data_IF_422997749874
#
_entry.id   IF_422997749874
#
_cell.length_a   1.000
_cell.length_b   1.000
_cell.length_c   1.000
_cell.angle_alpha   90.00
_cell.angle_beta   90.00
_cell.angle_gamma   90.00
#
_symmetry.space_group_name_H-M   'P 1'
#
loop_
_entity.id
_entity.type
_entity.pdbx_description
1 polymer ?
#
# COMPACT_ATOMS: atom_id res chain seq x y z
N UNK A 1 -38.96 -7.49 45.24
CA UNK A 1 -37.48 -7.63 44.18
C UNK A 1 -38.26 -6.23 43.19
N UNK A 2 -37.50 -5.21 43.21
CA UNK A 2 -37.83 -4.03 42.33
C UNK A 2 -36.95 -3.94 40.92
N UNK A 3 -37.67 -4.40 39.92
CA UNK A 3 -37.54 -4.20 38.85
C UNK A 3 -36.58 -2.80 38.29
N UNK A 4 -35.13 -3.29 38.07
CA UNK A 4 -34.31 -2.36 37.61
C UNK A 4 -34.58 -2.31 35.61
N UNK A 5 -34.84 -0.93 35.81
CA UNK A 5 -34.64 -0.69 33.82
C UNK A 5 -33.83 -0.35 33.48
N UNK A 6 -33.49 -0.70 32.13
CA UNK A 6 -32.08 -0.39 31.21
C UNK A 6 -32.03 1.21 31.61
N UNK A 7 -30.08 0.39 32.08
CA UNK A 7 -29.31 1.36 32.33
C UNK A 7 -29.40 2.36 31.25
N UNK A 8 -29.02 3.67 31.25
CA UNK A 8 -29.17 5.27 29.96
C UNK A 8 -27.94 4.93 29.44
N UNK A 9 -28.07 4.82 28.48
CA UNK A 9 -26.45 5.13 27.53
C UNK A 9 -25.90 6.32 28.35
N UNK A 10 -24.61 5.94 28.10
CA UNK A 10 -23.39 6.52 29.18
C UNK A 10 -23.17 8.09 27.58
N UNK A 11 -23.84 9.27 28.31
CA UNK A 11 -22.97 10.21 27.50
C UNK A 11 -20.96 10.04 27.47
N UNK A 12 -20.77 9.93 26.27
CA UNK A 12 -19.55 9.86 25.88
C UNK A 12 -19.82 11.28 25.15
N UNK A 13 -19.13 12.32 26.20
CA UNK A 13 -18.77 13.98 26.12
C UNK A 13 -17.38 14.20 25.08
N UNK A 14 -18.03 14.49 23.91
CA UNK A 14 -17.46 14.88 22.76
C UNK A 14 -16.86 15.79 23.05
N UNK A 15 -15.20 15.43 23.29
CA UNK A 15 -14.25 16.10 23.82
C UNK A 15 -14.18 17.01 22.20
N UNK A 16 -13.43 18.32 21.76
CA UNK A 16 -14.08 19.46 21.12
C UNK A 16 -12.89 18.48 20.14
N UNK A 17 -13.51 18.45 18.80
CA UNK A 17 -13.16 18.02 17.13
C UNK A 17 -12.07 18.95 17.19
N UNK A 18 -11.16 17.69 16.77
CA UNK A 18 -9.86 18.47 16.30
C UNK A 18 -10.27 19.68 15.29
N UNK A 19 -9.17 20.39 14.97
CA UNK A 19 -9.21 21.28 13.81
C UNK A 19 -9.10 20.57 12.03
N UNK A 20 -9.44 20.97 11.20
CA UNK A 20 -9.30 20.40 9.81
C UNK A 20 -7.75 19.57 9.48
N UNK A 21 -7.56 18.50 9.44
CA UNK A 21 -5.81 17.97 9.74
C UNK A 21 -5.82 17.61 7.68
N UNK A 22 -4.65 17.93 7.72
CA UNK A 22 -4.40 16.87 6.31
C UNK A 22 -4.59 15.71 6.46
N UNK A 23 -4.94 15.10 5.15
CA UNK A 23 -4.94 13.55 5.19
C UNK A 23 -3.46 12.32 6.06
N UNK A 24 -2.91 13.06 5.57
CA UNK A 24 -1.43 12.10 6.10
C UNK A 24 -1.35 12.78 7.89
N UNK A 25 -1.78 13.49 8.02
CA UNK A 25 -1.85 14.15 9.83
C UNK A 25 -2.67 13.11 10.33
N UNK A 26 -3.59 12.80 9.54
CA UNK A 26 -5.36 12.59 10.43
C UNK A 26 -4.98 11.02 10.10
N UNK A 27 -4.24 10.30 9.26
CA UNK A 27 -4.13 8.86 9.10
C UNK A 27 -3.06 8.28 10.15
N UNK A 28 -2.08 8.89 10.18
CA UNK A 28 -1.32 9.27 11.50
C UNK A 28 -1.61 9.04 12.13
N UNK A 29 -2.31 10.28 13.14
CA UNK A 29 -2.53 10.21 14.38
C UNK A 29 -3.80 9.06 15.14
N UNK A 30 -4.38 8.77 14.10
CA UNK A 30 -5.57 7.83 13.77
C UNK A 30 -5.17 6.23 14.26
N UNK A 31 -3.66 5.92 13.67
CA UNK A 31 -3.17 4.95 13.76
C UNK A 31 -2.34 4.96 14.89
N UNK A 32 -1.71 6.03 15.72
CA UNK A 32 -1.12 6.25 16.78
C UNK A 32 -2.43 6.50 18.10
N UNK A 33 -3.65 5.93 17.71
CA UNK A 33 -4.71 6.39 18.55
C UNK A 33 -5.15 7.59 19.28
N UNK A 34 -4.18 8.52 18.54
CA UNK A 34 -4.89 10.25 18.94
C UNK A 34 -6.24 10.66 17.97
N UNK A 35 -6.61 11.46 18.89
CA UNK A 35 -8.36 12.11 18.48
C UNK A 35 -7.93 12.68 17.08
N UNK A 36 -9.13 12.14 16.11
CA UNK A 36 -9.02 12.87 14.78
C UNK A 36 -10.35 14.03 14.31
N UNK A 37 -10.20 14.36 13.40
CA UNK A 37 -11.37 15.49 13.00
C UNK A 37 -12.42 14.51 12.22
N UNK A 38 -11.82 13.48 11.57
CA UNK A 38 -12.62 12.53 10.94
C UNK A 38 -12.16 11.37 10.62
N UNK A 39 -12.80 10.17 10.59
CA UNK A 39 -12.39 8.72 10.39
C UNK A 39 -11.34 8.84 9.04
N UNK A 40 -10.42 8.50 9.12
CA UNK A 40 -9.20 8.35 7.96
C UNK A 40 -9.64 7.17 7.06
N UNK A 41 -9.60 6.98 5.55
CA UNK A 41 -10.29 5.80 5.10
C UNK A 41 -8.74 6.20 3.68
N UNK A 42 -8.89 4.82 3.16
CA UNK A 42 -7.93 3.99 2.41
C UNK A 42 -8.16 2.75 1.82
N UNK A 43 -8.09 2.21 0.59
CA UNK A 43 -8.25 0.84 0.15
C UNK A 43 -7.40 -0.35 -0.02
N UNK A 44 -7.51 -1.36 0.37
CA UNK A 44 -6.63 -2.21 -0.23
C UNK A 44 -6.85 -2.50 -1.82
N UNK A 45 -5.72 -2.22 -2.67
CA UNK A 45 -5.87 -2.48 -4.22
C UNK A 45 -6.69 -0.93 -4.68
N UNK A 46 -6.11 -0.16 -3.77
CA UNK A 46 -6.83 0.78 -4.22
C UNK A 46 -6.93 1.33 -6.09
N UNK A 47 -5.30 1.44 -5.88
CA UNK A 47 -4.62 1.10 -7.53
C UNK A 47 -5.33 -0.02 -8.10
N UNK A 48 -5.95 -0.31 -8.92
CA UNK A 48 -6.51 -1.38 -9.63
C UNK A 48 -7.79 -1.25 -10.88
N UNK A 49 -8.18 -2.12 -10.94
CA UNK A 49 -8.63 -2.43 -11.92
C UNK A 49 -10.30 -1.31 -12.46
N UNK A 50 -10.43 -0.81 -11.01
CA UNK A 50 -11.89 -0.34 -10.63
C UNK A 50 -11.55 1.05 -11.65
N UNK A 51 -10.52 1.89 -11.63
CA UNK A 51 -9.69 3.11 -12.57
C UNK A 51 -9.68 3.08 -13.38
N UNK A 52 -10.44 3.75 -14.42
CA UNK A 52 -9.76 3.57 -16.09
C UNK A 52 -8.75 3.94 -16.43
N UNK A 53 -8.03 4.78 -15.74
CA UNK A 53 -6.85 5.03 -16.21
C UNK A 53 -5.55 3.78 -15.68
N UNK A 54 -5.83 3.19 -14.84
CA UNK A 54 -4.89 2.24 -14.37
C UNK A 54 -5.15 0.68 -15.37
N UNK A 55 -6.61 0.77 -15.78
CA UNK A 55 -7.06 -0.14 -17.16
C UNK A 55 -6.20 0.24 -18.54
N UNK A 56 -6.05 1.39 -18.89
CA UNK A 56 -5.57 2.05 -20.17
C UNK A 56 -4.04 2.06 -19.95
N UNK A 57 -3.20 1.56 -18.46
CA UNK A 57 -2.06 1.99 -18.35
C UNK A 57 -1.82 0.20 -18.41
N UNK A 58 -2.40 -0.46 -18.02
CA UNK A 58 -2.37 -1.83 -17.76
C UNK A 58 -2.00 -2.86 -19.27
N UNK A 59 -2.74 -1.88 -20.29
CA UNK A 59 -2.88 -2.01 -22.02
C UNK A 59 -1.78 -2.22 -22.57
N UNK A 60 -0.51 -1.48 -22.02
CA UNK A 60 0.89 -1.61 -22.62
C UNK A 60 1.73 -1.64 -21.64
N UNK A 61 1.53 -1.70 -19.81
CA UNK A 61 2.75 -2.28 -19.48
C UNK A 61 1.64 -3.82 -18.26
N UNK A 62 3.49 -4.63 -18.08
CA UNK A 62 2.94 -5.75 -17.24
C UNK A 62 2.96 -5.05 -15.75
N UNK A 63 2.64 -6.20 -14.81
CA UNK A 63 2.82 -5.72 -13.35
C UNK A 63 4.16 -5.44 -13.24
N UNK A 64 5.37 -6.27 -13.28
CA UNK A 64 6.54 -6.10 -13.46
C UNK A 64 6.76 -4.84 -13.89
N UNK A 65 7.13 -4.91 -14.98
CA UNK A 65 7.16 -3.68 -15.64
C UNK A 65 6.96 -1.97 -15.03
N UNK A 66 5.48 -2.35 -14.51
CA UNK A 66 5.09 -0.39 -13.46
C UNK A 66 5.89 -0.68 -12.76
N UNK A 67 6.24 -1.97 -11.74
CA UNK A 67 6.79 -1.73 -10.38
C UNK A 67 8.07 -1.61 -11.00
N UNK A 68 8.99 -1.60 -11.75
CA UNK A 68 10.74 -1.96 -11.23
C UNK A 68 10.77 -0.12 -12.43
N UNK A 69 10.12 0.72 -12.96
CA UNK A 69 9.50 1.62 -13.69
C UNK A 69 9.37 2.73 -12.36
N UNK A 70 10.29 3.15 -11.98
CA UNK A 70 9.41 4.20 -10.59
C UNK A 70 8.94 5.29 -10.96
N UNK A 71 8.93 6.11 -12.31
CA UNK A 71 7.80 6.65 -12.42
C UNK A 71 6.27 6.11 -12.70
N UNK A 72 6.21 5.27 -13.65
CA UNK A 72 5.28 4.40 -13.87
C UNK A 72 4.32 3.78 -12.39
N UNK A 73 5.17 3.39 -11.42
CA UNK A 73 5.38 2.76 -9.92
C UNK A 73 4.05 3.77 -9.25
N UNK A 74 4.81 5.31 -9.07
CA UNK A 74 4.33 6.35 -8.76
C UNK A 74 3.35 6.70 -9.51
N UNK A 75 2.91 7.18 -11.00
CA UNK A 75 1.46 7.57 -11.48
C UNK A 75 0.96 6.54 -10.94
N UNK A 76 0.94 5.17 -11.10
CA UNK A 76 -0.44 4.63 -10.26
C UNK A 76 -0.46 4.40 -9.29
N UNK A 77 0.56 4.79 -8.17
CA UNK A 77 0.20 4.91 -6.74
C UNK A 77 -0.53 6.04 -6.91
N UNK A 78 -0.21 6.97 -7.44
CA UNK A 78 -1.40 8.21 -7.27
C UNK A 78 -2.59 8.44 -7.71
N UNK A 79 -2.89 7.83 -8.34
CA UNK A 79 -4.43 7.27 -8.78
C UNK A 79 -5.24 7.41 -8.10
N UNK A 80 -5.60 6.70 -6.70
CA UNK A 80 -6.19 6.52 -6.13
C UNK A 80 -6.65 7.91 -5.49
N UNK A 81 -5.48 8.45 -4.72
CA UNK A 81 -5.30 9.87 -3.92
C UNK A 81 -6.11 11.04 -4.76
N UNK A 82 -5.81 11.19 -6.06
CA UNK A 82 -6.26 12.00 -6.90
C UNK A 82 -7.74 11.80 -6.96
N UNK A 83 -8.13 10.74 -7.39
CA UNK A 83 -9.67 10.17 -8.07
C UNK A 83 -10.70 10.44 -6.83
N UNK A 84 -10.37 9.76 -5.59
CA UNK A 84 -10.75 9.35 -4.31
C UNK A 84 -10.81 9.69 -3.11
N UNK A 85 -9.92 10.66 -3.74
CA UNK A 85 -9.81 11.70 -2.25
C UNK A 85 -9.08 10.84 -0.89
N UNK A 86 -8.76 9.64 -0.68
CA UNK A 86 -7.85 8.75 0.53
C UNK A 86 -7.28 9.80 1.00
N UNK A 87 -6.86 9.23 2.23
CA UNK A 87 -6.40 9.97 3.53
C UNK A 87 -4.73 8.89 3.20
N UNK A 88 -4.48 7.94 2.50
CA UNK A 88 -3.84 7.34 2.67
C UNK A 88 -3.42 6.50 1.08
N UNK A 89 -2.01 6.75 0.65
CA UNK A 89 -1.42 5.99 -0.80
C UNK A 89 -1.19 4.60 -0.02
N UNK A 90 -1.07 3.51 -0.91
CA UNK A 90 -0.55 2.45 -1.15
C UNK A 90 0.21 2.32 -2.17
N UNK A 91 1.64 2.29 -2.00
CA UNK A 91 2.46 1.52 -3.17
C UNK A 91 2.32 0.66 -3.98
N UNK A 92 2.02 0.96 -5.25
CA UNK A 92 1.85 -0.10 -6.12
C UNK A 92 2.86 -0.67 -6.22
N UNK A 93 2.99 -2.00 -5.33
CA UNK A 93 4.12 -3.02 -5.60
C UNK A 93 3.46 -4.42 -5.92
N UNK A 94 4.72 -5.27 -5.97
CA UNK A 94 3.89 -6.55 -5.44
C UNK A 94 5.09 -7.43 -4.52
N UNK A 95 3.96 -8.13 -3.42
CA UNK A 95 5.23 -8.70 -2.29
C UNK A 95 5.89 -9.46 -2.73
N UNK A 96 6.26 -10.50 -3.95
CA UNK A 96 6.74 -11.38 -4.44
C UNK A 96 7.96 -10.58 -5.10
N UNK A 97 8.07 -9.25 -5.38
CA UNK A 97 9.41 -8.67 -5.67
C UNK A 97 10.71 -9.18 -4.63
N UNK A 98 10.97 -9.44 -3.76
CA UNK A 98 12.42 -9.16 -2.94
C UNK A 98 12.52 -10.60 -3.94
N UNK A 99 11.74 -11.59 -3.89
CA UNK A 99 12.40 -13.10 -4.65
C UNK A 99 13.50 -12.79 -5.69
N UNK A 100 13.25 -11.82 -6.67
CA UNK A 100 14.42 -11.40 -7.52
C UNK A 100 15.66 -11.55 -7.21
N UNK A 101 16.08 -10.20 -5.84
CA UNK A 101 16.55 -10.09 -5.10
C UNK A 101 17.14 -11.43 -4.45
N UNK A 102 16.51 -12.07 -3.96
CA UNK A 102 16.75 -13.80 -3.94
C UNK A 102 17.53 -15.16 -4.61
N UNK A 103 17.27 -14.27 -5.73
CA UNK A 103 18.13 -15.67 -6.80
C UNK A 103 16.57 -15.96 -7.72
N UNK A 104 15.55 -16.20 -7.11
CA UNK A 104 14.13 -17.11 -6.93
C UNK A 104 13.70 -16.16 -8.15
N UNK A 105 13.27 -16.50 -9.38
CA UNK A 105 12.75 -16.62 -10.73
C UNK A 105 11.31 -16.70 -10.71
N UNK A 106 10.57 -15.40 -10.87
CA UNK A 106 9.17 -15.60 -11.13
C UNK A 106 8.44 -14.56 -12.03
N UNK A 107 7.35 -14.86 -12.86
CA UNK A 107 6.95 -14.24 -13.51
C UNK A 107 5.45 -14.06 -13.30
N UNK A 108 4.38 -13.39 -13.31
CA UNK A 108 3.71 -12.44 -13.56
C UNK A 108 2.08 -12.91 -14.14
N UNK A 109 1.80 -14.17 -14.42
CA UNK A 109 0.34 -14.15 -15.51
C UNK A 109 -1.11 -13.30 -15.36
N UNK A 110 -1.88 -12.99 -15.71
CA UNK A 110 -2.52 -12.11 -15.54
C UNK A 110 -4.21 -12.72 -15.35
N UNK A 111 -4.08 -14.32 -15.35
CA UNK A 111 -5.16 -15.09 -15.22
C UNK A 111 -4.85 -15.75 -13.83
N UNK A 112 -3.53 -16.28 -13.87
CA UNK A 112 -2.95 -16.78 -12.24
C UNK A 112 -2.67 -16.56 -11.79
N UNK A 113 -1.74 -15.25 -11.58
CA UNK A 113 -1.05 -14.85 -10.61
C UNK A 113 0.62 -15.20 -10.64
N UNK A 114 1.52 -14.92 -9.87
CA UNK A 114 2.73 -15.14 -9.59
C UNK A 114 2.91 -16.49 -9.92
N UNK A 115 3.75 -16.86 -10.34
CA UNK A 115 4.39 -18.39 -11.29
C UNK A 115 5.86 -18.11 -11.16
N UNK A 116 6.12 -19.71 -9.57
CA UNK A 116 7.46 -19.38 -9.59
C UNK A 116 8.06 -20.49 -10.05
N UNK A 117 8.75 -20.26 -11.57
CA UNK A 117 9.19 -21.37 -12.57
C UNK A 117 10.10 -22.52 -11.56
N UNK A 118 10.99 -22.19 -10.45
CA UNK A 118 11.75 -23.32 -9.35
C UNK A 118 11.00 -23.17 -8.07
N UNK A 119 10.25 -23.79 -7.97
CA UNK A 119 9.81 -23.72 -6.43
C UNK A 119 10.68 -24.77 -5.68
N UNK A 120 11.43 -24.28 -4.37
CA UNK A 120 12.46 -24.78 -3.31
C UNK A 120 11.42 -25.96 -2.89
N UNK A 121 12.39 -26.97 -3.14
CA UNK A 121 11.53 -28.57 -2.53
C UNK A 121 12.83 -29.02 -1.54
N UNK A 122 14.40 -28.93 -1.46
CA UNK A 122 14.91 -29.23 -1.00
C UNK A 122 15.81 -28.70 -0.25
N UNK A 123 16.27 -28.78 0.65
CA UNK A 123 17.62 -27.59 1.50
C UNK A 123 18.91 -27.62 0.63
N UNK A 124 19.16 -28.10 -0.35
CA UNK A 124 20.25 -27.79 -1.80
C UNK A 124 19.22 -26.38 -2.27
N UNK A 125 18.30 -26.14 -2.28
CA UNK A 125 17.49 -25.29 -3.09
C UNK A 125 17.73 -24.06 -2.15
N UNK A 126 16.97 -24.20 -0.54
CA UNK A 126 17.65 -23.04 0.33
C UNK A 126 18.86 -22.80 0.41
N UNK A 127 19.97 -23.33 0.23
CA UNK A 127 21.09 -23.19 0.57
C UNK A 127 21.64 -22.21 -0.86
N UNK A 128 20.61 -22.23 -2.18
CA UNK A 128 21.00 -21.49 -3.36
C UNK A 128 20.79 -20.24 -3.58
N UNK A 129 19.95 -19.96 -2.46
CA UNK A 129 19.46 -18.28 -2.06
C UNK A 129 19.92 -17.13 -2.11
N UNK A 130 19.66 -16.34 -2.11
CA UNK A 130 20.95 -15.23 -2.06
C UNK A 130 20.28 -14.47 -0.67
N UNK A 131 21.46 -14.47 -0.09
CA UNK A 131 20.75 -13.73 1.27
C UNK A 131 21.15 -11.91 0.87
N UNK A 132 20.24 -11.60 0.74
CA UNK A 132 20.41 -9.69 0.32
C UNK A 132 20.52 -9.36 2.05
N UNK A 133 21.28 -7.97 1.88
CA UNK A 133 22.10 -7.40 2.96
C UNK A 133 20.90 -5.99 3.00
N UNK A 134 20.16 -5.71 2.30
CA UNK A 134 19.21 -4.46 2.77
C UNK A 134 18.16 -4.94 1.66
N UNK A 135 16.93 -4.80 1.94
CA UNK A 135 15.96 -4.01 1.41
C UNK A 135 15.55 -3.79 -0.31
N UNK A 136 16.84 -2.40 0.42
CA UNK A 136 16.71 -1.63 -1.05
C UNK A 136 17.82 -1.91 -1.71
N UNK A 137 18.78 -3.03 -1.79
CA UNK A 137 19.86 -3.67 -2.14
C UNK A 137 18.48 -4.77 -3.47
N UNK A 138 17.98 -5.31 -2.55
CA UNK A 138 16.88 -6.26 -3.44
C UNK A 138 15.63 -5.65 -4.36
N UNK A 139 15.13 -4.28 -4.09
CA UNK A 139 14.48 -3.68 -4.41
C UNK A 139 14.38 -2.16 -4.90
N UNK A 140 15.66 -1.77 -5.55
CA UNK A 140 16.21 -0.10 -5.62
C UNK A 140 15.09 0.54 -6.71
N UNK A 141 14.38 -0.07 -7.49
CA UNK A 141 13.77 0.54 -8.16
C UNK A 141 12.08 0.93 -7.40
N UNK A 142 12.24 0.23 -6.42
CA UNK A 142 11.20 0.90 -5.19
C UNK A 142 11.11 1.51 -4.50
N UNK A 143 12.26 1.64 -3.91
CA UNK A 143 13.01 2.93 -2.93
C UNK A 143 13.13 4.13 -3.29
N UNK A 144 13.34 3.91 -5.11
CA UNK A 144 12.96 5.03 -5.85
C UNK A 144 11.44 5.82 -6.35
N UNK A 145 10.93 4.94 -6.30
CA UNK A 145 9.51 5.09 -6.66
C UNK A 145 8.72 5.41 -5.09
N UNK A 146 9.20 4.94 -4.07
CA UNK A 146 8.73 5.59 -2.91
C UNK A 146 9.26 6.99 -2.62
N UNK A 147 9.94 7.21 -2.86
CA UNK A 147 11.07 8.78 -2.81
C UNK A 147 10.00 9.88 -3.68
N UNK A 148 10.03 9.37 -5.03
CA UNK A 148 9.04 10.08 -5.80
C UNK A 148 7.70 10.44 -5.39
N UNK A 149 6.83 9.15 -4.58
CA UNK A 149 5.54 9.17 -4.38
C UNK A 149 5.54 10.24 -2.87
N UNK A 150 6.39 9.88 -2.55
CA UNK A 150 6.65 10.70 -1.09
C UNK A 150 6.41 12.72 -1.23
N UNK A 151 7.67 12.71 -2.57
CA UNK A 151 7.85 13.99 -2.76
C UNK A 151 6.49 14.49 -3.28
N UNK A 152 5.35 13.85 -4.26
CA UNK A 152 4.51 14.10 -4.60
C UNK A 152 3.54 14.52 -4.23
N UNK A 153 3.25 13.24 -3.17
CA UNK A 153 1.95 13.42 -2.00
C UNK A 153 2.07 15.26 -0.96
N UNK A 154 3.22 15.22 -0.75
CA UNK A 154 3.19 16.27 0.48
C UNK A 154 2.38 15.67 1.41
N UNK A 155 2.40 16.85 2.43
CA UNK A 155 0.96 16.26 3.24
C UNK A 155 -0.75 15.71 3.09
N UNK A 156 -1.01 15.60 1.43
CA UNK A 156 -2.07 15.65 1.29
C UNK A 156 -2.80 13.85 1.91
N UNK A 157 -1.84 12.81 1.49
CA UNK A 157 -1.82 11.51 2.38
C UNK A 157 -0.87 11.13 2.68
N UNK A 158 -0.97 10.19 3.93
CA UNK A 158 0.35 8.75 4.16
C UNK A 158 1.01 8.23 2.15
N UNK A 159 1.65 7.91 2.77
CA UNK A 159 2.33 6.68 2.31
C UNK A 159 3.36 6.07 3.02
#
# INVERSE_FOLDING_TARGET
MPDQGPGAPAEGGAGPTPAATTGQARMLAALRRQPVDRTPVWFMRQAGRSLAAYRELRERYDILTITRTPELCARVTMMPVNELGVDAAVLYADIMLPLVGMGVPFSIDPGLGPIIHEPLRSAADIARLVVVESAEEATPDLFTAIRGVRQQLGARAAV
#
